data_IF_051382079061
#
_entry.id   IF_051382079061
#
_cell.length_a   1.000
_cell.length_b   1.000
_cell.length_c   1.000
_cell.angle_alpha   90.00
_cell.angle_beta   90.00
_cell.angle_gamma   90.00
#
_symmetry.space_group_name_H-M   'P 1'
#
loop_
_entity.id
_entity.type
_entity.pdbx_description
1 polymer ?
#
# COMPACT_ATOMS: atom_id res chain seq x y z
N UNK A 1 20.60 2.95 -72.73
CA UNK A 1 21.17 2.77 -71.36
C UNK A 1 20.37 1.43 -70.76
N UNK A 2 20.73 0.63 -70.61
CA UNK A 2 20.22 -0.46 -69.99
C UNK A 2 20.33 -0.13 -68.47
N UNK A 3 19.34 0.03 -67.50
CA UNK A 3 19.29 0.60 -66.33
C UNK A 3 19.75 -0.97 -65.38
N UNK A 4 20.60 -1.22 -65.37
CA UNK A 4 21.22 -1.95 -64.34
C UNK A 4 21.05 -1.77 -62.90
N UNK A 5 19.83 -2.45 -62.58
CA UNK A 5 19.31 -2.33 -61.06
C UNK A 5 18.19 -3.40 -60.45
N UNK A 6 18.32 -4.42 -59.57
CA UNK A 6 17.77 -4.94 -59.52
C UNK A 6 16.22 -4.94 -59.32
N UNK A 7 15.17 -5.54 -59.78
CA UNK A 7 13.62 -5.37 -60.34
C UNK A 7 13.15 -5.08 -59.12
N UNK A 8 12.79 -3.87 -58.69
CA UNK A 8 11.44 -3.97 -57.33
C UNK A 8 10.55 -4.33 -57.74
N UNK A 9 10.29 -4.81 -56.52
CA UNK A 9 8.88 -5.64 -56.15
C UNK A 9 7.91 -5.04 -56.51
N UNK A 10 6.96 -5.46 -56.73
CA UNK A 10 5.81 -4.51 -57.19
C UNK A 10 5.02 -4.54 -56.36
N UNK A 11 4.04 -2.88 -55.75
CA UNK A 11 3.51 -2.60 -54.91
C UNK A 11 2.05 -2.49 -55.24
N UNK A 12 0.98 -3.33 -54.81
CA UNK A 12 -0.32 -2.88 -55.15
C UNK A 12 -1.04 -3.55 -53.98
N UNK A 13 -2.13 -1.95 -53.62
CA UNK A 13 -2.39 -2.03 -51.83
C UNK A 13 -3.96 -2.69 -52.80
N UNK A 14 -4.58 -3.58 -51.55
CA UNK A 14 -6.21 -3.29 -51.76
C UNK A 14 -6.67 -2.43 -51.26
N UNK A 15 -7.95 -2.18 -51.85
CA UNK A 15 -9.13 -1.15 -51.19
C UNK A 15 -8.88 -1.15 -49.97
N UNK A 16 -8.89 -2.07 -49.13
CA UNK A 16 -9.29 -2.18 -47.93
C UNK A 16 -7.75 -1.36 -47.01
N UNK A 17 -6.32 -1.69 -47.57
CA UNK A 17 -5.29 -1.31 -46.76
C UNK A 17 -5.21 0.01 -47.51
N UNK A 18 -5.51 0.81 -49.10
CA UNK A 18 -5.37 1.89 -49.12
C UNK A 18 -6.51 2.70 -48.27
N UNK A 19 -7.45 2.45 -47.97
CA UNK A 19 -8.65 3.15 -47.10
C UNK A 19 -7.96 3.57 -45.91
N UNK A 20 -7.23 1.56 -45.17
CA UNK A 20 -6.83 2.16 -43.94
C UNK A 20 -5.64 3.29 -44.00
N UNK A 21 -4.63 3.18 -44.76
CA UNK A 21 -3.57 3.85 -44.86
C UNK A 21 -3.75 5.47 -45.17
N UNK A 22 -4.68 5.93 -46.16
CA UNK A 22 -5.11 6.98 -46.07
C UNK A 22 -6.11 7.37 -44.82
N UNK A 23 -7.02 6.72 -43.96
CA UNK A 23 -7.56 7.11 -42.81
C UNK A 23 -6.51 7.30 -41.65
N UNK A 24 -5.53 6.80 -41.83
CA UNK A 24 -4.44 7.60 -40.56
C UNK A 24 -3.88 8.47 -41.03
N UNK A 25 -3.63 9.02 -42.24
CA UNK A 25 -2.88 9.93 -42.92
C UNK A 25 -3.98 11.34 -42.44
N UNK A 26 -5.15 11.41 -42.74
CA UNK A 26 -6.29 12.06 -42.10
C UNK A 26 -6.04 12.46 -40.78
N UNK A 27 -5.87 11.50 -39.91
CA UNK A 27 -6.32 11.53 -38.41
C UNK A 27 -5.43 12.18 -37.67
N UNK A 28 -5.63 13.61 -37.12
CA UNK A 28 -4.82 14.48 -36.59
C UNK A 28 -3.90 13.69 -35.24
N UNK A 29 -4.76 12.62 -34.84
CA UNK A 29 -3.93 11.78 -33.67
C UNK A 29 -2.71 11.04 -34.17
N UNK A 30 -2.86 10.53 -35.42
CA UNK A 30 -1.69 9.49 -36.18
C UNK A 30 -0.88 10.15 -35.75
N UNK A 31 0.74 9.34 -34.69
CA UNK A 31 1.80 9.55 -34.70
C UNK A 31 2.60 9.90 -35.83
N UNK A 32 3.27 11.07 -35.88
CA UNK A 32 3.92 11.67 -37.15
C UNK A 32 4.73 10.38 -37.83
N UNK A 33 5.53 9.79 -37.46
CA UNK A 33 6.40 8.62 -37.98
C UNK A 33 5.63 7.04 -38.54
N UNK A 34 4.47 7.74 -38.04
CA UNK A 34 3.14 6.33 -38.58
C UNK A 34 2.70 6.72 -39.86
N UNK A 35 2.20 8.16 -40.07
CA UNK A 35 1.48 8.66 -41.14
C UNK A 35 2.64 9.01 -41.82
N UNK A 36 4.23 9.09 -41.80
CA UNK A 36 5.12 9.34 -42.67
C UNK A 36 5.45 7.76 -43.53
N UNK A 37 4.98 6.83 -42.97
CA UNK A 37 5.27 5.56 -43.23
C UNK A 37 4.22 5.32 -44.27
N UNK A 38 2.68 5.63 -44.08
CA UNK A 38 1.35 5.43 -44.55
C UNK A 38 2.08 6.15 -45.75
N UNK A 39 2.24 7.89 -46.02
CA UNK A 39 2.65 8.34 -46.79
C UNK A 39 3.40 7.59 -47.69
N UNK A 40 4.64 7.33 -47.19
CA UNK A 40 5.78 6.40 -48.23
C UNK A 40 5.10 5.36 -49.13
N UNK A 41 3.65 4.57 -48.73
CA UNK A 41 3.64 3.31 -48.99
C UNK A 41 2.16 3.37 -50.00
N UNK A 42 1.73 4.87 -50.25
CA UNK A 42 0.45 5.21 -51.08
C UNK A 42 1.40 5.95 -51.98
N UNK A 43 2.51 6.57 -51.91
CA UNK A 43 3.24 7.22 -52.88
C UNK A 43 3.84 6.20 -54.13
N UNK A 44 4.50 4.87 -53.09
CA UNK A 44 5.07 4.16 -53.68
C UNK A 44 4.20 3.40 -54.35
N UNK A 45 2.71 2.57 -54.06
CA UNK A 45 1.28 2.73 -55.19
C UNK A 45 1.04 2.99 -55.99
N UNK A 46 1.17 4.38 -56.06
CA UNK A 46 1.06 5.61 -57.19
C UNK A 46 2.02 5.44 -58.42
N UNK A 47 2.79 4.62 -58.29
CA UNK A 47 4.35 4.47 -59.27
C UNK A 47 5.39 4.66 -58.83
N UNK A 48 5.48 5.75 -57.91
CA UNK A 48 7.01 6.96 -57.93
C UNK A 48 7.99 6.02 -58.06
N UNK A 49 9.41 6.39 -57.67
CA UNK A 49 10.42 5.83 -57.68
C UNK A 49 10.93 6.04 -55.93
N UNK A 50 11.77 5.28 -55.90
CA UNK A 50 12.08 5.34 -54.18
C UNK A 50 13.02 7.01 -53.73
N UNK A 51 13.03 7.16 -54.72
CA UNK A 51 14.09 8.67 -54.76
C UNK A 51 12.66 9.93 -54.76
N UNK A 52 11.74 10.23 -55.84
CA UNK A 52 10.75 10.57 -56.09
C UNK A 52 10.33 10.83 -54.89
N UNK A 53 9.53 9.72 -54.05
CA UNK A 53 8.64 9.62 -52.58
C UNK A 53 10.21 10.35 -51.79
N UNK A 54 11.36 10.30 -51.51
CA UNK A 54 12.09 10.53 -50.76
C UNK A 54 11.77 12.33 -50.84
N UNK A 55 12.05 12.93 -51.93
CA UNK A 55 11.95 14.15 -52.27
C UNK A 55 10.78 14.88 -51.58
N UNK A 56 9.86 14.38 -52.22
CA UNK A 56 8.62 14.69 -51.88
C UNK A 56 8.11 14.82 -50.90
N UNK A 57 8.33 13.57 -49.60
CA UNK A 57 8.08 13.68 -48.15
C UNK A 57 9.52 14.03 -47.33
N UNK A 58 10.44 14.51 -47.42
CA UNK A 58 11.48 14.93 -46.85
C UNK A 58 12.00 13.25 -46.44
N UNK A 59 12.43 12.56 -46.93
CA UNK A 59 12.62 11.23 -46.23
C UNK A 59 13.97 10.78 -47.21
N UNK A 60 14.98 9.54 -46.97
CA UNK A 60 15.70 8.93 -47.51
C UNK A 60 15.31 7.84 -48.86
N UNK A 61 15.79 8.22 -49.86
CA UNK A 61 15.43 6.84 -50.49
C UNK A 61 15.98 5.59 -50.04
N UNK A 62 16.81 5.18 -49.07
CA UNK A 62 17.18 4.20 -47.98
C UNK A 62 15.72 3.86 -47.01
N UNK A 63 15.21 5.13 -46.64
CA UNK A 63 14.39 4.68 -45.90
C UNK A 63 13.27 4.17 -46.33
N UNK A 64 12.63 5.12 -47.49
CA UNK A 64 11.64 4.88 -48.31
C UNK A 64 11.31 3.02 -48.71
N UNK A 65 12.86 2.57 -49.46
CA UNK A 65 13.16 1.50 -50.08
C UNK A 65 12.85 0.39 -48.63
N UNK A 66 13.29 0.44 -47.28
CA UNK A 66 12.66 -0.35 -46.43
C UNK A 66 11.67 -0.21 -45.70
N UNK A 67 11.27 0.43 -45.64
CA UNK A 67 9.07 0.46 -45.59
C UNK A 67 8.93 -0.31 -46.66
N UNK A 68 8.84 0.48 -48.04
CA UNK A 68 8.44 -0.62 -49.02
C UNK A 68 8.69 -2.22 -49.20
N UNK A 69 9.40 -2.57 -48.84
CA UNK A 69 10.29 -3.97 -48.64
C UNK A 69 9.63 -4.78 -47.29
N UNK A 70 8.89 -3.73 -46.31
CA UNK A 70 8.81 -4.34 -45.38
C UNK A 70 7.07 -4.72 -45.48
N UNK A 71 6.88 -2.99 -46.24
CA UNK A 71 5.22 -3.63 -46.32
C UNK A 71 4.93 -4.41 -47.78
N UNK A 72 5.46 -4.99 -48.59
CA UNK A 72 5.60 -5.96 -49.21
C UNK A 72 5.61 -7.28 -48.46
N UNK A 73 6.32 -7.67 -47.93
CA UNK A 73 6.59 -8.78 -46.73
C UNK A 73 5.43 -9.08 -45.78
N UNK A 74 5.17 -7.99 -45.03
CA UNK A 74 4.16 -8.22 -43.88
C UNK A 74 2.86 -7.46 -43.77
N UNK A 75 3.06 -6.34 -45.07
CA UNK A 75 1.63 -5.49 -45.11
C UNK A 75 1.79 -4.78 -44.31
N UNK A 76 0.36 -4.08 -43.70
CA UNK A 76 -0.08 -3.10 -42.61
C UNK A 76 0.96 -3.45 -41.48
N UNK A 77 0.78 -4.67 -41.04
CA UNK A 77 1.70 -4.88 -39.81
C UNK A 77 3.12 -4.47 -39.90
N UNK A 78 3.16 -4.32 -41.04
CA UNK A 78 5.40 -4.62 -41.35
C UNK A 78 5.34 -2.94 -40.94
N UNK A 79 4.57 -1.99 -41.21
CA UNK A 79 4.50 -0.33 -40.81
C UNK A 79 4.66 0.18 -38.96
N UNK A 80 4.61 -1.24 -38.11
CA UNK A 80 5.30 -1.04 -36.61
C UNK A 80 6.23 -1.18 -36.61
N UNK A 81 6.55 -0.76 -35.58
CA UNK A 81 8.16 -0.35 -34.88
C UNK A 81 8.04 -2.09 -34.19
N UNK A 82 9.71 -2.52 -34.77
CA UNK A 82 9.76 -3.88 -33.93
C UNK A 82 10.71 -3.75 -32.81
N UNK A 83 10.04 -4.22 -31.78
CA UNK A 83 11.12 -4.41 -30.63
C UNK A 83 12.38 -4.29 -30.67
N UNK A 84 12.80 -3.40 -30.11
CA UNK A 84 14.06 -3.02 -29.86
C UNK A 84 14.76 -4.32 -29.19
N UNK A 85 15.61 -4.93 -29.47
CA UNK A 85 16.56 -5.94 -29.07
C UNK A 85 17.04 -4.79 -27.58
N UNK A 86 16.71 -4.94 -27.27
CA UNK A 86 17.76 -4.01 -25.79
C UNK A 86 19.21 -4.27 -25.41
N UNK A 87 19.92 -3.92 -24.78
CA UNK A 87 21.15 -3.78 -24.65
C UNK A 87 21.83 -5.49 -24.22
N UNK A 88 23.09 -5.94 -24.57
CA UNK A 88 23.33 -7.14 -23.69
C UNK A 88 22.84 -7.02 -22.27
N UNK A 89 22.73 -8.14 -21.59
CA UNK A 89 22.94 -8.20 -19.77
C UNK A 89 24.49 -7.34 -19.30
N UNK A 90 24.30 -6.78 -18.53
CA UNK A 90 25.98 -6.36 -17.83
C UNK A 90 25.99 -7.12 -16.70
N UNK A 91 24.56 -7.75 -16.35
CA UNK A 91 25.17 -8.39 -15.22
C UNK A 91 24.77 -9.91 -14.79
N UNK A 92 25.28 -10.77 -14.44
CA UNK A 92 24.70 -11.75 -15.02
C UNK A 92 24.38 -12.81 -13.79
N UNK A 93 23.22 -14.25 -13.68
CA UNK A 93 22.42 -14.49 -13.08
C UNK A 93 23.23 -14.99 -11.94
N UNK A 94 24.68 -15.51 -12.14
CA UNK A 94 25.61 -15.53 -10.81
C UNK A 94 25.76 -14.43 -9.69
N UNK A 95 26.15 -13.45 -10.30
CA UNK A 95 25.64 -12.10 -9.89
C UNK A 95 24.65 -11.19 -8.85
N UNK A 96 23.51 -11.48 -9.32
CA UNK A 96 22.35 -11.70 -8.98
C UNK A 96 22.07 -12.71 -7.85
N UNK A 97 22.32 -13.85 -7.75
CA UNK A 97 22.14 -15.07 -6.76
C UNK A 97 22.93 -14.20 -5.52
N UNK A 98 24.41 -13.98 -5.75
CA UNK A 98 25.45 -13.73 -4.60
C UNK A 98 25.07 -12.38 -4.29
N UNK A 99 24.58 -11.65 -4.82
CA UNK A 99 24.26 -10.21 -4.16
C UNK A 99 22.67 -10.80 -3.11
N UNK A 100 21.80 -11.53 -3.93
CA UNK A 100 20.60 -12.23 -3.03
C UNK A 100 21.13 -13.02 -1.77
N UNK A 101 21.88 -13.71 -2.02
CA UNK A 101 22.73 -14.52 -0.52
C UNK A 101 23.20 -13.77 0.18
N UNK A 102 24.02 -13.01 -0.12
CA UNK A 102 25.33 -12.14 0.45
C UNK A 102 23.49 -11.14 1.37
N UNK A 103 22.54 -10.51 0.56
CA UNK A 103 21.80 -9.29 1.34
C UNK A 103 20.96 -10.52 2.54
N UNK A 104 20.72 -11.94 2.29
CA UNK A 104 19.99 -12.82 3.21
C UNK A 104 20.78 -13.33 4.19
N UNK A 105 22.13 -13.60 4.37
CA UNK A 105 23.17 -14.16 4.84
C UNK A 105 24.09 -13.31 5.59
N UNK A 106 24.22 -11.71 5.43
CA UNK A 106 25.01 -11.48 6.27
C UNK A 106 24.59 -10.28 6.38
N UNK A 107 25.50 -9.32 7.66
CA UNK A 107 25.24 -7.73 7.53
C UNK A 107 26.92 -7.11 7.43
N UNK A 108 26.69 -6.04 7.03
CA UNK A 108 27.83 -4.88 7.27
C UNK A 108 28.45 -4.90 8.37
N UNK A 109 29.65 -4.65 8.18
CA UNK A 109 30.06 -4.81 9.56
C UNK A 109 30.21 -3.37 10.51
N UNK A 110 29.86 -2.42 10.17
CA UNK A 110 29.48 -0.82 10.32
C UNK A 110 28.02 -1.10 10.52
N UNK A 111 27.40 -1.81 10.39
CA UNK A 111 25.84 -1.77 10.35
C UNK A 111 24.90 -3.03 10.23
N UNK A 112 23.54 -2.73 11.33
CA UNK A 112 22.82 -4.21 11.49
C UNK A 112 22.38 -4.50 10.02
N UNK A 113 22.09 -3.77 9.43
CA UNK A 113 21.23 -3.93 7.62
C UNK A 113 22.12 -3.58 6.36
N UNK A 114 21.65 -4.10 5.09
CA UNK A 114 22.73 -3.83 3.93
C UNK A 114 21.83 -2.43 3.72
N UNK A 115 22.32 -1.24 3.53
CA UNK A 115 21.64 0.00 2.58
C UNK A 115 22.31 -0.75 0.89
N UNK A 116 21.89 0.15 -0.05
CA UNK A 116 21.85 -0.27 -1.38
C UNK A 116 23.28 0.02 -1.61
N UNK A 117 23.98 1.77 -1.17
CA UNK A 117 25.06 1.91 -1.42
C UNK A 117 26.22 0.87 -0.30
N UNK A 118 25.83 0.31 0.21
CA UNK A 118 26.91 -0.48 1.21
C UNK A 118 27.38 -2.19 0.24
N UNK A 119 26.17 -2.31 0.06
CA UNK A 119 26.01 -3.62 -0.76
C UNK A 119 26.55 -3.29 -2.45
N UNK A 120 26.04 -1.80 -3.24
CA UNK A 120 26.99 -1.65 -4.32
C UNK A 120 28.57 -1.66 -3.80
N UNK A 121 28.76 -1.03 -3.08
CA UNK A 121 30.67 -1.11 -2.59
C UNK A 121 30.94 -2.31 -2.60
N UNK A 122 30.07 -3.33 -2.07
CA UNK A 122 30.76 -4.31 -1.41
C UNK A 122 30.30 -5.40 -2.85
N UNK A 123 29.89 -5.38 -3.50
CA UNK A 123 29.22 -5.95 -4.97
C UNK A 123 30.02 -6.09 -6.04
N UNK A 124 30.39 -4.45 -5.88
CA UNK A 124 30.97 -3.68 -7.27
C UNK A 124 29.91 -3.97 -8.19
N UNK A 125 28.51 -4.03 -7.79
CA UNK A 125 27.70 -3.93 -8.99
C UNK A 125 27.40 -1.93 -8.69
N UNK A 126 26.58 -1.64 -9.60
CA UNK A 126 25.63 -0.15 -9.25
C UNK A 126 24.76 -0.59 -8.28
N UNK A 127 24.51 1.38 -7.71
CA UNK A 127 23.61 1.39 -6.69
C UNK A 127 21.78 1.22 -7.14
N UNK A 128 21.69 1.68 -8.35
CA UNK A 128 20.21 1.47 -9.18
C UNK A 128 20.24 -0.13 -9.39
N UNK A 129 21.23 -0.96 -9.79
CA UNK A 129 21.39 -2.24 -10.09
C UNK A 129 20.58 -3.16 -8.65
N UNK A 130 21.79 -2.72 -7.48
CA UNK A 130 21.27 -3.47 -6.56
C UNK A 130 19.48 -3.07 -5.81
N UNK A 131 19.16 -1.68 -5.93
CA UNK A 131 17.75 -1.58 -5.99
C UNK A 131 16.68 -2.20 -6.39
N UNK A 132 17.07 -1.86 -8.15
CA UNK A 132 16.55 -3.13 -9.30
C UNK A 132 16.05 -4.69 -8.87
N UNK A 133 17.15 -5.05 -8.55
CA UNK A 133 17.33 -6.62 -8.00
C UNK A 133 16.40 -6.84 -6.33
N UNK A 134 16.88 -5.42 -5.50
CA UNK A 134 16.11 -5.93 -4.33
C UNK A 134 14.75 -5.69 -4.78
N UNK A 135 14.13 -4.81 -4.88
CA UNK A 135 12.88 -4.92 -5.56
C UNK A 135 12.42 -5.97 -5.90
N UNK A 136 12.54 -6.78 -7.70
CA UNK A 136 12.46 -7.55 -8.02
C UNK A 136 12.28 -8.94 -7.42
N UNK A 137 13.10 -9.00 -6.18
CA UNK A 137 13.30 -9.99 -5.16
C UNK A 137 12.48 -9.85 -3.93
N UNK A 138 12.06 -8.31 -3.67
CA UNK A 138 11.13 -7.97 -2.40
C UNK A 138 11.57 -8.24 -1.56
N UNK A 139 13.22 -8.22 -1.74
CA UNK A 139 14.45 -7.78 -0.60
C UNK A 139 13.98 -6.14 0.22
N UNK A 140 13.79 -6.01 1.06
CA UNK A 140 13.85 -4.74 2.18
C UNK A 140 14.95 -4.71 3.71
N UNK A 141 16.33 -5.00 3.74
CA UNK A 141 16.78 -5.12 4.78
C UNK A 141 16.41 -3.81 5.30
N UNK A 142 16.14 -2.66 5.50
CA UNK A 142 16.18 -1.54 6.21
C UNK A 142 14.81 -1.71 6.72
N UNK A 143 13.76 -2.76 6.54
CA UNK A 143 12.40 -3.01 7.37
C UNK A 143 12.52 -3.87 8.07
N UNK A 144 12.50 -3.36 9.53
CA UNK A 144 12.62 -4.71 10.56
C UNK A 144 10.83 -4.57 11.15
N UNK A 145 10.18 -5.56 10.91
CA UNK A 145 8.80 -5.51 11.47
C UNK A 145 9.34 -6.30 12.75
N UNK A 146 8.59 -6.20 14.25
CA UNK A 146 8.26 -7.22 15.51
C UNK A 146 7.49 -7.90 15.00
N UNK A 147 7.69 -8.67 15.67
CA UNK A 147 7.02 -10.02 15.73
C UNK A 147 7.36 -10.92 17.06
N UNK A 148 6.01 -11.21 17.63
CA UNK A 148 6.03 -11.59 18.45
C UNK A 148 5.03 -12.92 18.98
N UNK A 149 5.27 -14.22 18.97
CA UNK A 149 4.27 -15.36 19.09
C UNK A 149 3.74 -15.01 20.02
N UNK A 150 2.65 -15.45 20.06
CA UNK A 150 1.07 -15.27 21.45
C UNK A 150 1.94 -16.92 22.18
N UNK A 151 1.84 -16.85 23.50
CA UNK A 151 1.83 -17.92 24.17
C UNK A 151 0.90 -18.17 24.71
N UNK A 152 -0.49 -17.50 23.93
CA UNK A 152 -1.59 -17.98 24.19
C UNK A 152 -2.63 -19.62 24.75
N UNK A 153 -2.41 -19.90 25.23
CA UNK A 153 -3.00 -21.34 24.88
C UNK A 153 -4.19 -21.88 24.26
N UNK A 154 -5.30 -20.89 24.87
CA UNK A 154 -6.41 -20.52 23.36
C UNK A 154 -6.35 -19.81 22.24
N UNK A 155 -5.08 -19.94 21.77
CA UNK A 155 -4.64 -18.64 20.34
C UNK A 155 -5.73 -18.75 19.13
N UNK A 156 -5.75 -20.43 18.76
CA UNK A 156 -6.61 -20.94 17.75
C UNK A 156 -7.82 -20.61 17.76
N UNK A 157 -8.72 -21.18 19.26
CA UNK A 157 -9.94 -20.56 19.53
C UNK A 157 -10.23 -19.24 19.44
N UNK A 158 -9.73 -18.54 19.65
CA UNK A 158 -9.80 -16.72 19.94
C UNK A 158 -9.42 -16.45 18.41
N UNK A 159 -8.22 -16.57 17.62
CA UNK A 159 -8.48 -16.64 16.53
C UNK A 159 -9.40 -16.58 15.34
N UNK A 160 -10.18 -17.76 15.44
CA UNK A 160 -10.94 -18.71 15.33
C UNK A 160 -12.94 -17.47 15.14
N UNK A 161 -13.15 -17.28 16.78
CA UNK A 161 -13.66 -16.59 17.31
C UNK A 161 -13.83 -14.89 16.76
N UNK A 162 -13.13 -14.49 17.02
CA UNK A 162 -12.88 -12.93 16.30
C UNK A 162 -12.98 -13.32 14.82
N UNK A 163 -11.81 -13.69 14.43
CA UNK A 163 -12.03 -13.52 13.06
C UNK A 163 -13.92 -14.36 12.30
N UNK A 164 -14.29 -15.10 13.27
CA UNK A 164 -15.89 -15.38 12.78
C UNK A 164 -16.94 -14.24 12.98
N UNK A 165 -16.81 -13.45 13.97
CA UNK A 165 -17.38 -12.22 13.92
C UNK A 165 -17.58 -11.33 13.36
N UNK A 166 -16.32 -11.13 12.50
CA UNK A 166 -15.73 -10.36 11.46
C UNK A 166 -16.60 -10.58 9.86
N UNK A 167 -16.20 -11.41 10.21
CA UNK A 167 -17.38 -12.45 8.58
C UNK A 167 -18.43 -12.79 8.53
N UNK A 168 -18.90 -13.17 9.76
CA UNK A 168 -20.39 -13.27 10.08
C UNK A 168 -20.77 -13.31 11.23
N UNK A 169 -21.05 -11.60 11.56
CA UNK A 169 -22.01 -11.15 12.85
C UNK A 169 -23.22 -11.89 13.01
N UNK A 170 -23.37 -12.10 14.44
CA UNK A 170 -24.75 -12.39 14.56
C UNK A 170 -25.98 -12.05 14.08
N UNK A 171 -27.06 -12.01 13.60
CA UNK A 171 -28.30 -11.40 13.51
C UNK A 171 -28.37 -10.36 14.67
N UNK A 172 -28.70 -9.32 13.91
CA UNK A 172 -29.15 -8.22 15.48
C UNK A 172 -28.50 -8.20 16.38
N UNK A 173 -27.07 -8.11 16.05
CA UNK A 173 -25.95 -7.77 16.54
C UNK A 173 -25.20 -6.48 16.23
N UNK A 174 -24.75 -5.91 16.79
CA UNK A 174 -22.96 -5.06 17.05
C UNK A 174 -22.30 -5.29 17.19
N UNK A 175 -20.98 -5.15 16.25
CA UNK A 175 -19.60 -5.97 17.16
C UNK A 175 -18.93 -4.47 16.90
N UNK A 176 -17.92 -4.03 18.09
CA UNK A 176 -17.06 -3.14 18.43
C UNK A 176 -15.56 -3.69 18.70
N UNK A 177 -14.51 -3.07 18.15
CA UNK A 177 -13.93 -3.28 18.60
C UNK A 177 -13.07 -2.23 19.76
N UNK A 178 -12.98 -2.66 20.44
CA UNK A 178 -12.84 -1.93 21.71
C UNK A 178 -11.42 -1.65 22.51
N UNK A 179 -10.91 -0.61 22.81
CA UNK A 179 -9.22 -0.64 23.13
C UNK A 179 -9.50 0.73 23.81
N UNK A 180 -8.43 0.76 24.73
CA UNK A 180 -7.71 2.25 25.18
C UNK A 180 -6.56 2.79 24.66
N UNK A 181 -6.68 3.79 23.83
CA UNK A 181 -5.02 4.77 24.06
C UNK A 181 -4.74 5.40 24.93
N UNK A 182 -3.93 4.84 25.37
CA UNK A 182 -3.40 5.34 27.22
C UNK A 182 -2.50 6.41 27.07
N UNK A 183 -2.58 7.40 27.92
CA UNK A 183 -1.21 8.29 28.04
C UNK A 183 -0.54 9.12 26.58
N UNK A 184 -1.75 9.62 26.02
CA UNK A 184 -1.60 10.91 25.10
C UNK A 184 -1.39 11.80 25.82
N UNK A 185 -0.58 12.63 24.66
CA UNK A 185 0.76 13.76 25.92
C UNK A 185 0.13 15.11 24.88
N UNK A 186 0.07 16.09 25.14
CA UNK A 186 -0.21 17.30 25.53
C UNK A 186 0.78 17.96 24.95
N UNK A 187 1.13 18.56 23.85
CA UNK A 187 2.50 19.15 23.35
C UNK A 187 2.44 20.41 23.07
N UNK A 188 3.08 21.45 23.62
CA UNK A 188 2.98 23.01 23.23
C UNK A 188 3.94 22.85 22.38
N UNK A 189 3.87 22.92 21.36
CA UNK A 189 5.05 23.14 20.04
C UNK A 189 4.78 24.66 19.75
N UNK A 190 4.39 25.51 20.30
CA UNK A 190 4.54 26.76 20.06
C UNK A 190 5.58 27.85 19.78
N UNK A 191 6.79 27.36 19.42
CA UNK A 191 7.84 27.48 18.63
C UNK A 191 7.81 27.77 16.93
N UNK A 192 8.67 28.95 16.55
CA UNK A 192 8.41 29.21 15.32
C UNK A 192 8.62 28.36 14.53
N UNK A 193 7.91 27.68 13.43
CA UNK A 193 8.18 26.82 12.28
C UNK A 193 8.55 27.49 11.06
N UNK A 194 9.82 26.76 10.33
CA UNK A 194 10.08 27.01 9.37
C UNK A 194 9.11 26.93 8.01
N UNK A 195 7.94 27.85 7.79
CA UNK A 195 6.98 27.15 6.22
C UNK A 195 7.67 26.06 5.70
N UNK A 196 6.96 25.12 4.85
CA UNK A 196 7.48 24.55 3.86
C UNK A 196 7.42 25.68 2.60
N UNK A 197 8.41 25.14 1.88
CA UNK A 197 8.61 26.11 0.68
C UNK A 197 9.11 25.22 -0.87
N UNK A 198 8.22 25.15 -1.53
CA UNK A 198 9.19 24.44 -3.30
C UNK A 198 10.65 23.66 -3.02
N UNK A 199 10.48 22.52 -2.59
CA UNK A 199 11.93 21.77 -2.42
C UNK A 199 12.09 21.80 -1.17
N UNK A 200 12.14 22.63 0.16
CA UNK A 200 12.18 22.51 1.28
C UNK A 200 11.11 21.70 2.57
N UNK A 201 11.16 20.55 2.85
CA UNK A 201 10.34 20.46 3.64
C UNK A 201 10.00 21.55 4.91
N UNK A 202 8.83 21.34 5.74
CA UNK A 202 8.34 21.92 6.78
C UNK A 202 9.17 21.67 7.93
N UNK A 203 9.92 22.48 8.37
CA UNK A 203 11.11 22.26 10.03
C UNK A 203 10.33 22.46 11.03
N UNK A 204 9.99 21.53 12.23
CA UNK A 204 9.53 22.37 13.20
C UNK A 204 10.51 22.42 14.80
N UNK A 205 10.28 23.04 15.50
CA UNK A 205 11.30 22.94 16.73
C UNK A 205 11.43 21.89 17.62
N UNK A 206 12.41 21.28 17.65
CA UNK A 206 12.47 20.08 18.85
C UNK A 206 12.15 20.29 20.11
N UNK A 207 11.84 21.42 20.50
CA UNK A 207 11.62 22.01 21.73
C UNK A 207 10.00 21.99 22.37
N UNK A 208 9.34 21.26 23.49
CA UNK A 208 8.28 21.31 23.48
C UNK A 208 7.90 21.52 24.95
N UNK A 209 6.58 21.74 25.73
CA UNK A 209 6.43 21.47 26.85
C UNK A 209 5.22 20.55 26.79
N UNK A 210 5.45 19.75 28.10
CA UNK A 210 4.51 18.66 28.28
C UNK A 210 3.35 19.47 28.96
N UNK A 211 2.01 19.62 28.77
CA UNK A 211 1.33 20.04 29.64
C UNK A 211 -0.01 18.87 30.47
N UNK A 212 0.72 17.85 30.22
CA UNK A 212 0.11 16.31 31.08
C UNK A 212 -0.53 15.62 29.69
N UNK A 213 -1.58 14.50 30.45
CA UNK A 213 -1.58 13.46 29.61
C UNK A 213 -3.58 13.20 29.37
N UNK A 214 -3.79 12.90 28.67
CA UNK A 214 -5.41 11.98 28.40
C UNK A 214 -5.16 10.40 28.02
N UNK A 215 -6.21 9.80 28.58
CA UNK A 215 -6.60 8.34 27.83
C UNK A 215 -8.16 8.53 26.88
N UNK A 216 -8.13 7.75 25.85
CA UNK A 216 -8.92 7.73 24.95
C UNK A 216 -9.78 6.40 25.38
N UNK A 217 -11.04 5.62 25.67
CA UNK A 217 -11.08 5.22 25.31
C UNK A 217 -12.27 4.89 23.96
N UNK A 218 -12.79 4.13 23.64
CA UNK A 218 -12.67 3.80 21.96
C UNK A 218 -13.55 2.45 21.32
N UNK A 219 -14.82 2.56 21.13
CA UNK A 219 -15.23 1.39 20.35
C UNK A 219 -15.44 1.90 18.99
N UNK A 220 -15.16 0.84 17.68
CA UNK A 220 -15.07 1.26 16.87
C UNK A 220 -16.19 -0.17 16.02
N UNK A 221 -17.47 0.63 15.72
CA UNK A 221 -18.32 -0.31 15.15
C UNK A 221 -17.27 -1.00 13.72
N UNK A 222 -17.59 -2.37 13.42
CA UNK A 222 -17.14 -2.92 12.39
C UNK A 222 -17.58 -2.72 11.22
N UNK A 223 -19.04 -3.09 11.12
CA UNK A 223 -20.02 -2.71 9.82
C UNK A 223 -19.73 -1.55 9.79
N UNK A 224 -19.79 -0.44 10.06
CA UNK A 224 -20.27 1.16 9.64
C UNK A 224 -19.00 2.16 9.72
N UNK A 225 -18.03 1.28 10.61
CA UNK A 225 -16.79 2.18 10.85
C UNK A 225 -16.66 3.77 11.70
N UNK A 226 -18.19 3.83 12.62
CA UNK A 226 -18.54 4.40 13.65
C UNK A 226 -17.57 4.34 14.42
N UNK A 227 -17.02 5.58 15.31
CA UNK A 227 -16.12 5.13 16.79
C UNK A 227 -17.51 5.77 17.98
N UNK A 228 -17.29 5.42 19.10
CA UNK A 228 -17.96 5.82 20.13
C UNK A 228 -16.57 6.12 21.36
N UNK A 229 -16.17 7.00 21.78
CA UNK A 229 -14.88 7.94 22.08
C UNK A 229 -15.07 8.32 23.43
N UNK A 230 -14.57 8.29 24.60
CA UNK A 230 -14.75 8.76 25.44
C UNK A 230 -12.89 8.97 26.64
N UNK A 231 -12.71 10.63 26.77
CA UNK A 231 -11.95 10.81 27.18
C UNK A 231 -11.66 10.73 28.94
N UNK A 232 -10.20 10.28 29.39
CA UNK A 232 -10.54 10.26 30.74
C UNK A 232 -8.92 10.40 31.41
N UNK A 233 -9.08 10.86 32.75
CA UNK A 233 -7.71 10.74 33.06
C UNK A 233 -6.78 9.66 33.20
N UNK A 234 -7.25 8.73 33.65
CA UNK A 234 -7.24 7.19 33.67
C UNK A 234 -7.55 6.13 33.13
N UNK A 235 -6.95 4.86 33.52
CA UNK A 235 -7.17 4.10 32.49
C UNK A 235 -6.87 2.35 33.21
N UNK A 236 -8.23 2.95 34.43
CA UNK A 236 -8.91 1.98 35.57
C UNK A 236 -9.68 1.13 34.71
N UNK A 237 -10.58 0.28 35.78
CA UNK A 237 -11.57 -0.64 35.56
C UNK A 237 -12.91 0.64 35.76
N UNK A 238 -12.91 1.64 36.52
CA UNK A 238 -13.98 2.61 37.32
C UNK A 238 -13.94 3.25 35.75
N UNK A 239 -13.08 3.64 34.94
CA UNK A 239 -13.05 4.16 33.78
C UNK A 239 -13.17 3.78 32.52
N UNK A 240 -13.18 2.40 32.39
CA UNK A 240 -13.53 1.21 31.41
C UNK A 240 -15.27 0.92 32.24
N UNK A 241 -15.86 0.89 32.95
CA UNK A 241 -16.62 1.01 33.14
C UNK A 241 -17.69 1.83 33.07
N UNK A 242 -17.38 3.09 33.13
CA UNK A 242 -18.23 4.16 32.93
C UNK A 242 -18.60 4.18 31.11
N UNK A 243 -17.01 4.13 30.54
CA UNK A 243 -17.35 4.26 29.45
C UNK A 243 -18.18 2.44 28.77
N UNK A 244 -18.11 1.66 29.52
CA UNK A 244 -19.03 0.69 28.98
C UNK A 244 -20.43 1.13 29.41
N UNK A 245 -21.16 1.73 30.22
CA UNK A 245 -22.44 2.79 30.77
C UNK A 245 -22.47 3.69 29.47
N UNK A 246 -21.76 4.30 28.80
CA UNK A 246 -21.72 5.40 27.91
C UNK A 246 -22.44 4.56 26.66
N UNK A 247 -21.45 3.28 25.83
CA UNK A 247 -21.92 2.49 24.87
C UNK A 247 -23.58 1.62 25.17
N UNK A 248 -23.57 1.94 26.30
CA UNK A 248 -25.07 0.73 26.52
C UNK A 248 -25.77 2.05 26.04
N UNK A 249 -25.96 3.29 26.24
CA UNK A 249 -26.47 4.22 25.99
C UNK A 249 -26.58 4.56 24.35
N UNK A 250 -25.78 4.32 24.43
CA UNK A 250 -25.58 5.04 22.88
C UNK A 250 -25.82 3.54 21.96
N UNK A 251 -26.29 2.53 21.94
CA UNK A 251 -25.92 1.56 21.11
C UNK A 251 -28.05 1.46 21.24
N UNK A 252 -28.75 1.17 20.49
CA UNK A 252 -30.00 0.88 20.30
C UNK A 252 -30.56 -0.58 21.04
N UNK A 253 -31.77 -0.32 22.21
CA UNK A 253 -32.24 -1.68 22.95
C UNK A 253 -33.22 -2.31 21.53
N UNK A 254 -32.06 -3.87 21.95
CA UNK A 254 -32.87 -4.65 21.69
C UNK A 254 -31.66 -5.66 20.41
N UNK A 255 -30.71 -5.04 20.17
CA UNK A 255 -29.41 -5.41 20.09
C UNK A 255 -28.49 -5.95 21.05
N UNK A 256 -27.87 -6.78 20.46
CA UNK A 256 -26.67 -8.29 21.47
C UNK A 256 -25.35 -6.90 21.00
N UNK A 257 -24.27 -7.20 21.88
CA UNK A 257 -23.25 -5.98 21.83
C UNK A 257 -21.97 -6.97 21.91
N UNK A 258 -21.59 -7.31 20.78
CA UNK A 258 -19.89 -8.15 20.73
C UNK A 258 -18.86 -7.02 20.76
N UNK A 259 -18.48 -7.38 22.10
CA UNK A 259 -17.04 -6.54 22.37
C UNK A 259 -15.74 -7.28 21.97
N UNK A 260 -15.05 -7.15 20.77
CA UNK A 260 -13.78 -7.49 20.68
C UNK A 260 -12.53 -6.57 21.34
N UNK A 261 -11.78 -6.98 22.58
CA UNK A 261 -10.83 -6.56 23.14
C UNK A 261 -9.59 -7.32 23.81
N UNK A 262 -8.24 -6.48 23.82
CA UNK A 262 -7.63 -7.26 24.36
C UNK A 262 -7.44 -8.24 25.71
N UNK A 263 -6.51 -8.96 26.28
CA UNK A 263 -6.96 -9.78 27.44
C UNK A 263 -6.09 -9.36 28.84
N UNK A 264 -6.66 -7.44 28.60
CA UNK A 264 -6.17 -6.91 30.17
C UNK A 264 -6.48 -7.40 30.92
N UNK A 265 -5.82 -6.59 32.06
CA UNK A 265 -6.73 -7.27 33.18
C UNK A 265 -7.86 -6.57 33.95
N UNK A 266 -7.89 -5.11 33.46
CA UNK A 266 -9.01 -4.06 33.69
C UNK A 266 -10.30 -4.44 33.57
N UNK A 267 -10.17 -5.12 32.22
CA UNK A 267 -11.57 -5.72 31.78
C UNK A 267 -12.10 -6.75 32.41
N UNK A 268 -11.19 -7.81 33.49
CA UNK A 268 -11.73 -9.20 34.13
C UNK A 268 -11.90 -8.70 35.54
N UNK A 269 -12.06 -7.72 36.15
CA UNK A 269 -11.98 -6.84 37.26
C UNK A 269 -13.56 -7.67 37.62
N UNK A 270 -13.73 -7.54 39.17
CA UNK A 270 -14.97 -8.29 39.74
C UNK A 270 -16.41 -7.01 39.34
N UNK A 271 -15.34 -5.80 38.82
CA UNK A 271 -16.80 -4.96 38.93
C UNK A 271 -17.58 -4.83 37.33
N UNK A 272 -16.55 -5.08 36.53
CA UNK A 272 -17.10 -5.67 35.26
C UNK A 272 -17.56 -6.41 34.75
N UNK A 273 -17.17 -7.84 35.89
CA UNK A 273 -18.00 -9.26 35.58
C UNK A 273 -19.76 -8.75 36.21
N UNK A 274 -19.09 -7.84 37.74
CA UNK A 274 -20.68 -7.49 38.13
C UNK A 274 -21.90 -6.81 37.19
N UNK A 275 -21.30 -5.57 36.51
CA UNK A 275 -21.78 -5.13 35.12
C UNK A 275 -22.01 -5.85 34.26
N UNK A 276 -21.64 -6.56 33.44
CA UNK A 276 -22.18 -7.44 32.67
C UNK A 276 -23.16 -8.48 33.08
N UNK A 277 -23.31 -8.91 34.33
CA UNK A 277 -24.08 -9.58 34.57
C UNK A 277 -25.57 -9.08 34.90
N UNK A 278 -25.94 -7.77 34.57
CA UNK A 278 -26.60 -6.78 34.71
C UNK A 278 -26.77 -6.32 33.36
N UNK A 279 -25.86 -6.88 32.23
CA UNK A 279 -26.27 -6.18 31.26
C UNK A 279 -25.60 -7.49 30.22
N UNK A 280 -27.03 -8.57 30.10
CA UNK A 280 -26.59 -9.81 29.23
C UNK A 280 -26.48 -9.64 27.84
N UNK A 281 -26.77 -8.67 27.24
CA UNK A 281 -26.70 -8.28 25.91
C UNK A 281 -25.18 -7.95 25.64
N UNK A 282 -24.54 -7.52 26.50
CA UNK A 282 -22.69 -7.37 26.31
C UNK A 282 -22.34 -8.86 26.20
N UNK A 283 -21.21 -9.10 25.23
CA UNK A 283 -20.61 -10.53 24.78
C UNK A 283 -19.29 -10.26 24.56
N UNK A 284 -18.19 -10.49 25.45
CA UNK A 284 -16.91 -10.37 25.25
C UNK A 284 -16.21 -11.25 24.35
N UNK A 285 -15.24 -10.78 23.75
CA UNK A 285 -14.61 -11.74 22.77
C UNK A 285 -12.63 -11.27 23.26
N UNK A 286 -11.90 -12.20 23.47
CA UNK A 286 -10.38 -11.57 23.83
C UNK A 286 -9.69 -11.43 22.70
N UNK A 287 -8.76 -10.83 22.28
CA UNK A 287 -7.87 -11.63 20.89
C UNK A 287 -6.98 -12.04 22.06
N UNK A 288 -5.92 -13.19 21.70
CA UNK A 288 -4.99 -13.96 21.52
C UNK A 288 -4.13 -13.17 22.49
N UNK A 289 -3.53 -13.23 24.04
CA UNK A 289 -2.45 -12.66 24.59
C UNK A 289 -1.21 -12.27 23.72
N UNK A 290 -0.84 -10.79 23.64
CA UNK A 290 0.36 -10.53 22.99
C UNK A 290 0.12 -10.25 21.13
N UNK A 291 -1.12 -10.89 20.76
CA UNK A 291 -1.69 -10.24 19.24
C UNK A 291 -2.75 -9.11 19.84
N UNK A 292 -2.63 -8.08 19.44
CA UNK A 292 -3.64 -6.93 19.26
C UNK A 292 -3.77 -6.92 18.02
N UNK A 293 -3.14 -7.26 16.94
CA UNK A 293 -3.46 -7.01 15.53
C UNK A 293 -4.76 -7.54 14.92
N UNK A 294 -5.97 -8.24 15.78
CA UNK A 294 -7.21 -8.40 15.18
C UNK A 294 -8.26 -7.55 15.69
N UNK A 295 -7.77 -6.60 16.73
CA UNK A 295 -8.42 -5.57 17.02
C UNK A 295 -8.40 -4.51 16.13
N UNK A 296 -9.29 -3.89 15.51
CA UNK A 296 -9.20 -3.12 14.61
C UNK A 296 -9.30 -1.71 15.21
N UNK A 297 -9.77 -1.73 16.05
CA UNK A 297 -9.64 -0.20 17.03
C UNK A 297 -7.85 -0.02 16.84
N UNK A 298 -7.16 -0.73 16.96
CA UNK A 298 -5.56 -0.35 16.95
C UNK A 298 -5.36 0.83 15.15
N UNK A 299 -5.88 -0.12 14.64
CA UNK A 299 -5.72 0.32 13.12
C UNK A 299 -6.01 2.22 13.46
N UNK A 300 -7.38 2.37 13.86
CA UNK A 300 -8.28 3.40 13.84
C UNK A 300 -7.22 4.54 14.74
N UNK A 301 -6.57 4.10 16.19
CA UNK A 301 -6.01 4.93 16.58
C UNK A 301 -4.32 5.39 15.93
N UNK A 302 -3.89 4.31 14.83
CA UNK A 302 -2.99 4.85 14.46
C UNK A 302 -3.32 5.80 13.13
N UNK A 303 -4.25 6.34 12.80
CA UNK A 303 -4.66 7.39 11.96
C UNK A 303 -5.43 8.12 12.52
N UNK A 304 -5.37 8.46 13.93
CA UNK A 304 -5.69 9.66 14.79
C UNK A 304 -4.13 10.37 15.19
N UNK A 305 -3.43 9.20 15.26
CA UNK A 305 -2.28 9.65 15.76
C UNK A 305 -1.64 10.39 14.61
N UNK A 306 -1.55 9.41 13.77
CA UNK A 306 -0.82 10.41 12.49
C UNK A 306 -1.28 11.74 11.64
N UNK A 307 -3.12 11.19 11.68
CA UNK A 307 -3.21 12.59 11.14
C UNK A 307 -3.65 13.93 12.25
N UNK A 308 -4.40 13.78 13.42
CA UNK A 308 -4.41 14.56 14.22
C UNK A 308 -3.73 14.86 15.68
N UNK A 309 -3.08 13.67 16.18
CA UNK A 309 -2.17 14.08 17.67
C UNK A 309 -0.67 14.53 17.37
N UNK A 310 -0.25 13.61 16.10
CA UNK A 310 1.64 13.94 15.85
C UNK A 310 1.86 15.02 15.69
N UNK A 311 1.08 16.05 14.92
CA UNK A 311 1.55 17.53 14.64
C UNK A 311 1.14 18.04 15.26
N UNK A 312 -0.25 17.67 16.07
CA UNK A 312 -0.83 19.05 16.82
C UNK A 312 0.01 19.61 17.96
N UNK A 313 -0.72 20.79 18.22
CA UNK A 313 -0.17 21.61 19.09
C UNK A 313 -1.20 21.73 20.25
N UNK A 314 -0.67 21.36 21.46
CA UNK A 314 -2.00 21.41 22.78
C UNK A 314 -1.30 22.32 23.48
N UNK A 315 -1.47 23.50 24.11
CA UNK A 315 -0.97 23.74 25.20
C UNK A 315 -1.65 23.90 26.56
N UNK A 316 -2.55 23.14 26.70
CA UNK A 316 -3.68 22.05 27.80
C UNK A 316 -4.21 20.71 27.34
N UNK A 317 -3.96 20.29 28.37
CA UNK A 317 -5.20 18.70 28.00
C UNK A 317 -6.42 18.74 27.22
N UNK A 318 -6.86 20.11 27.66
CA UNK A 318 -8.45 20.37 27.50
C UNK A 318 -8.40 20.39 25.86
N UNK A 319 -7.45 21.57 25.26
CA UNK A 319 -7.29 21.59 23.86
C UNK A 319 -6.92 20.51 23.23
N UNK A 320 -5.85 19.34 23.95
CA UNK A 320 -5.93 18.05 23.21
C UNK A 320 -7.33 17.11 23.48
N UNK A 321 -7.84 17.42 24.02
CA UNK A 321 -9.20 16.63 24.03
C UNK A 321 -10.62 17.02 23.57
N UNK A 322 -10.78 18.24 23.44
CA UNK A 322 -11.29 18.91 22.11
C UNK A 322 -11.02 18.48 20.68
N UNK A 323 -9.83 18.76 20.80
CA UNK A 323 -9.55 18.21 19.42
C UNK A 323 -9.86 16.77 18.77
N UNK A 324 -8.93 15.93 19.82
CA UNK A 324 -9.83 14.52 19.78
C UNK A 324 -11.04 14.07 19.71
N UNK A 325 -12.15 15.06 20.47
CA UNK A 325 -13.74 15.16 20.38
C UNK A 325 -13.99 15.48 18.80
N UNK A 326 -13.67 16.53 18.53
CA UNK A 326 -14.05 17.45 16.62
C UNK A 326 -13.75 16.46 15.95
N UNK A 327 -12.46 15.85 16.32
CA UNK A 327 -11.64 14.76 15.14
C UNK A 327 -13.08 13.50 14.94
N UNK A 328 -13.53 12.63 16.04
CA UNK A 328 -14.07 11.53 16.01
C UNK A 328 -15.62 12.50 15.42
N UNK A 329 -16.08 13.43 15.43
CA UNK A 329 -17.17 13.89 15.83
C UNK A 329 -16.91 13.87 13.72
N UNK A 330 -16.19 14.63 13.37
CA UNK A 330 -15.66 14.72 11.73
C UNK A 330 -15.62 13.31 11.07
N UNK A 331 -15.01 12.46 12.04
CA UNK A 331 -15.15 10.74 11.12
C UNK A 331 -15.74 10.46 11.06
N UNK A 332 -17.13 10.42 11.77
CA UNK A 332 -18.33 9.94 12.26
C UNK A 332 -18.87 10.55 11.04
N UNK A 333 -18.99 11.50 10.42
CA UNK A 333 -19.43 12.15 9.71
C UNK A 333 -19.94 11.36 8.11
N UNK A 334 -18.53 10.73 7.46
CA UNK A 334 -18.22 9.75 6.73
C UNK A 334 -16.97 8.75 7.01
N UNK A 335 -17.74 7.81 8.20
CA UNK A 335 -16.77 7.01 8.58
C UNK A 335 -16.66 6.06 7.47
N UNK A 336 -14.96 5.41 7.50
CA UNK A 336 -14.68 4.40 6.53
C UNK A 336 -14.38 3.22 7.58
N UNK A 337 -15.22 1.87 7.24
CA UNK A 337 -14.92 0.72 7.95
C UNK A 337 -13.98 -0.43 7.79
N UNK A 338 -13.47 -0.86 8.37
CA UNK A 338 -11.58 -1.63 8.01
C UNK A 338 -12.78 -2.97 7.51
N UNK A 339 -12.48 -3.12 6.48
CA UNK A 339 -13.25 -4.89 5.97
C UNK A 339 -11.90 -5.75 6.16
N UNK A 340 -12.67 -6.87 6.88
CA UNK A 340 -11.65 -7.82 7.54
C UNK A 340 -12.34 -9.23 6.11
N UNK A 341 -11.09 -9.32 5.66
CA UNK A 341 -11.25 -10.38 4.46
C UNK A 341 -10.24 -11.68 4.52
N UNK A 342 -9.87 -12.12 5.91
CA UNK A 342 -9.21 -12.94 6.37
C UNK A 342 -10.06 -14.04 7.01
N UNK A 343 -10.30 -15.43 6.43
CA UNK A 343 -10.43 -16.94 7.04
C UNK A 343 -9.45 -16.80 8.40
N UNK A 344 -10.00 -17.15 9.58
CA UNK A 344 -9.09 -17.91 10.51
C UNK A 344 -7.96 -18.83 10.11
N UNK A 345 -8.72 -20.06 9.53
CA UNK A 345 -7.40 -20.68 8.66
C UNK A 345 -6.55 -20.03 7.59
N UNK A 346 -6.51 -19.45 7.02
CA UNK A 346 -5.71 -18.78 5.97
C UNK A 346 -4.62 -17.40 6.90
N UNK A 347 -5.10 -17.23 7.96
CA UNK A 347 -4.09 -16.54 9.06
C UNK A 347 -3.31 -17.59 9.71
N UNK A 348 -3.85 -19.11 10.43
CA UNK A 348 -2.74 -19.98 11.05
C UNK A 348 -1.84 -20.94 9.91
N UNK A 349 -2.41 -21.16 8.54
CA UNK A 349 -1.17 -21.09 7.64
C UNK A 349 -0.45 -20.63 7.54
N UNK A 350 -0.79 -19.21 7.11
CA UNK A 350 0.99 -18.32 7.11
C UNK A 350 1.05 -18.11 8.25
N UNK A 351 0.30 -18.73 9.57
CA UNK A 351 1.81 -18.40 10.62
C UNK A 351 2.41 -19.85 10.23
N UNK A 352 1.78 -20.85 10.45
CA UNK A 352 2.67 -22.13 10.35
C UNK A 352 3.91 -21.49 8.74
N UNK A 353 3.46 -21.60 7.96
CA UNK A 353 4.40 -21.53 7.21
C UNK A 353 5.32 -20.21 7.14
N UNK A 354 5.54 -19.29 7.88
CA UNK A 354 6.15 -18.11 8.52
C UNK A 354 7.02 -19.31 9.52
N UNK A 355 6.80 -19.95 10.60
CA UNK A 355 7.35 -20.68 11.80
C UNK A 355 8.28 -21.85 10.85
N UNK A 356 7.77 -22.18 10.25
CA UNK A 356 8.20 -23.24 9.51
C UNK A 356 9.81 -23.07 8.51
N UNK A 357 9.68 -21.07 8.55
CA UNK A 357 11.02 -20.41 7.86
C UNK A 357 12.37 -20.34 8.96
N UNK A 358 11.54 -20.52 10.00
CA UNK A 358 12.47 -19.86 11.14
C UNK A 358 13.46 -21.33 11.27
N UNK A 359 14.82 -21.23 10.76
CA UNK A 359 15.80 -22.23 11.44
C UNK A 359 16.09 -22.39 12.87
N UNK A 360 16.11 -23.88 13.15
CA UNK A 360 16.10 -24.13 14.15
C UNK A 360 17.13 -23.41 14.75
N UNK A 361 16.88 -22.75 16.05
CA UNK A 361 18.25 -21.53 16.62
C UNK A 361 18.49 -22.62 17.46
N UNK A 362 19.46 -23.51 17.72
CA UNK A 362 19.76 -24.12 19.01
C UNK A 362 20.20 -23.34 19.70
N UNK A 363 19.09 -23.74 21.14
CA UNK A 363 19.42 -22.78 22.60
C UNK A 363 20.45 -23.97 23.21
#
# INVERSE_FOLDING_TARGET
MVRTGRPKAELILSDEERAALEGWVRRRSTPQAWALRCHIILACAEGFSNKDVAVRLGSTAHAVGRWRARFVEHRIVGLGDMPRSGGPRSVTDEQVAALVAKTLESAPKDATHWSTRSMAKQTGLSQSTVSRVWRAFGLQPHRSETFKLSTDPYFVDKVHDVAGLYLDPPERALVFCVDEKSQIQALDRSQPVLPMVPGVPQRMGHDYVRAGTTTLFAALEVATGKVIGSLHRRHRAEEFKKFLVKLDREVPDGLEVHLVLDNYATHKTPAIKTWLLAHPRFHLHFTPTGSSWPNLVERWFAELTNKQIRRGVHKTVQALENDIRTWIAAWNTDPKPYVWTKTADEILERLASHLNRIPDSEH
#
